data_IF_242779762795
#
_entry.id   IF_242779762795
#
_cell.length_a   1.000
_cell.length_b   1.000
_cell.length_c   1.000
_cell.angle_alpha   90.00
_cell.angle_beta   90.00
_cell.angle_gamma   90.00
#
_symmetry.space_group_name_H-M   'P 1'
#
loop_
_entity.id
_entity.type
_entity.pdbx_description
1 polymer ?
#
# COMPACT_ATOMS: atom_id res chain seq x y z
N UNK A 1 -19.42 19.30 -14.07
CA UNK A 1 -19.10 17.89 -14.03
C UNK A 1 -18.92 17.53 -12.62
N UNK A 2 -19.31 16.82 -11.57
CA UNK A 2 -19.28 16.36 -10.22
C UNK A 2 -20.22 15.36 -9.93
N UNK A 3 -19.78 14.08 -10.93
CA UNK A 3 -20.34 12.68 -10.72
C UNK A 3 -20.06 12.35 -9.89
N UNK A 4 -20.28 12.34 -8.82
CA UNK A 4 -19.71 11.16 -7.65
C UNK A 4 -20.50 9.86 -8.56
N UNK A 5 -19.30 9.04 -8.45
CA UNK A 5 -19.13 7.95 -9.48
C UNK A 5 -20.13 6.69 -8.25
N UNK A 6 -21.28 6.41 -8.92
CA UNK A 6 -22.10 5.49 -7.89
C UNK A 6 -21.62 4.04 -7.76
N UNK A 7 -20.45 3.55 -8.45
CA UNK A 7 -19.24 2.32 -8.50
C UNK A 7 -18.68 2.76 -7.09
N UNK A 8 -19.16 1.46 -5.98
CA UNK A 8 -18.44 1.58 -4.76
C UNK A 8 -17.24 -0.09 -4.91
N UNK A 9 -16.18 0.04 -4.95
CA UNK A 9 -15.57 -1.14 -4.29
C UNK A 9 -15.15 -1.81 -2.86
N UNK A 10 -16.08 -2.62 -2.74
CA UNK A 10 -17.03 -3.05 -2.15
C UNK A 10 -15.63 -3.36 -0.54
N UNK A 11 -14.76 -3.99 -0.92
CA UNK A 11 -13.74 -4.46 0.04
C UNK A 11 -12.96 -2.85 0.84
N UNK A 12 -12.22 -2.37 -0.08
CA UNK A 12 -11.76 -0.72 0.10
C UNK A 12 -12.94 -0.39 1.26
N UNK A 13 -14.32 0.16 0.72
CA UNK A 13 -15.52 0.84 1.21
C UNK A 13 -15.30 0.39 2.93
N UNK A 14 -15.43 -1.08 3.28
CA UNK A 14 -15.49 -1.48 4.48
C UNK A 14 -14.04 -1.42 5.18
N UNK A 15 -13.20 -1.61 4.50
CA UNK A 15 -11.68 -1.95 5.30
C UNK A 15 -11.60 -0.08 6.02
N UNK A 16 -12.05 0.91 5.23
CA UNK A 16 -11.74 2.10 5.59
C UNK A 16 -12.89 2.21 6.68
N UNK A 17 -13.83 1.52 7.38
CA UNK A 17 -14.80 1.68 8.34
C UNK A 17 -14.10 0.68 9.62
N UNK A 18 -13.08 0.33 9.74
CA UNK A 18 -12.50 -0.89 10.60
C UNK A 18 -11.05 -0.42 11.18
N UNK A 19 -10.54 -0.42 12.21
CA UNK A 19 -9.71 -0.33 12.76
C UNK A 19 -8.50 -0.70 11.91
N UNK A 20 -7.09 -0.18 11.54
CA UNK A 20 -5.58 -0.81 10.91
C UNK A 20 -5.39 -1.62 11.36
N UNK A 21 -5.59 -2.80 10.45
CA UNK A 21 -4.93 -4.28 11.00
C UNK A 21 -6.19 -5.36 11.31
N UNK A 22 -7.52 -5.01 11.33
CA UNK A 22 -8.50 -5.43 11.74
C UNK A 22 -8.67 -6.44 10.23
N UNK A 23 -8.84 -7.85 10.79
CA UNK A 23 -9.40 -8.74 9.61
C UNK A 23 -10.50 -9.59 9.63
N UNK A 24 -11.27 -8.86 8.36
CA UNK A 24 -12.85 -9.33 8.48
C UNK A 24 -12.95 -10.44 7.56
N UNK A 25 -13.70 -11.62 8.65
CA UNK A 25 -13.87 -12.80 8.34
C UNK A 25 -14.94 -13.25 7.28
N UNK A 26 -15.12 -14.40 6.56
CA UNK A 26 -15.99 -14.47 5.89
C UNK A 26 -17.50 -14.25 6.30
N UNK A 27 -17.81 -14.11 7.73
CA UNK A 27 -19.34 -14.43 8.41
C UNK A 27 -19.74 -13.08 7.92
N UNK A 28 -18.44 -11.91 7.71
CA UNK A 28 -18.74 -10.40 8.33
C UNK A 28 -19.03 -10.06 6.68
N UNK A 29 -18.15 -10.61 5.74
CA UNK A 29 -18.18 -10.52 4.61
C UNK A 29 -19.72 -10.66 3.68
N UNK A 30 -20.48 -11.95 3.98
CA UNK A 30 -21.45 -12.61 4.04
C UNK A 30 -22.32 -11.13 4.73
N UNK A 31 -22.18 -10.82 5.92
CA UNK A 31 -22.90 -9.67 6.57
C UNK A 31 -23.29 -8.51 5.56
N UNK A 32 -22.02 -8.17 5.26
CA UNK A 32 -21.94 -6.76 4.27
C UNK A 32 -22.27 -7.23 2.75
N UNK A 33 -22.52 -7.87 1.79
CA UNK A 33 -22.36 -8.52 1.00
C UNK A 33 -24.74 -8.18 1.07
N UNK A 34 -25.19 -8.96 1.95
CA UNK A 34 -26.48 -9.30 1.83
C UNK A 34 -26.86 -7.55 2.74
N UNK A 35 -26.06 -6.61 3.53
CA UNK A 35 -26.65 -4.77 3.83
C UNK A 35 -26.30 -4.35 2.47
N UNK A 36 -25.64 -3.92 1.41
CA UNK A 36 -25.36 -3.44 0.16
C UNK A 36 -26.53 -4.08 -0.94
N UNK A 37 -26.40 -4.91 -0.93
CA UNK A 37 -27.64 -5.79 -1.58
C UNK A 37 -29.15 -5.29 -1.34
N UNK A 38 -29.65 -5.47 -0.01
CA UNK A 38 -30.98 -4.53 0.97
C UNK A 38 -31.08 -3.21 0.62
N UNK A 39 -29.42 -2.38 0.61
CA UNK A 39 -29.39 -1.19 0.64
C UNK A 39 -29.84 -0.90 -0.76
N UNK A 40 -30.06 -1.68 -2.25
CA UNK A 40 -30.29 -1.18 -3.74
C UNK A 40 -29.09 -1.29 -4.23
N UNK A 41 -28.15 -2.06 -3.91
CA UNK A 41 -27.03 -2.07 -4.71
C UNK A 41 -26.52 -3.75 -5.50
N UNK A 42 -26.27 -3.35 -6.44
CA UNK A 42 -26.20 -4.47 -7.67
C UNK A 42 -24.67 -4.46 -7.89
N UNK A 43 -24.28 -5.76 -7.86
CA UNK A 43 -22.82 -6.71 -8.26
C UNK A 43 -22.74 -6.53 -9.23
N UNK A 44 -21.49 -5.58 -10.06
CA UNK A 44 -21.12 -5.76 -11.56
C UNK A 44 -20.13 -5.90 -11.48
N UNK A 45 -19.01 -6.95 -10.88
CA UNK A 45 -17.78 -7.59 -10.62
C UNK A 45 -17.77 -8.31 -12.15
N UNK A 46 -16.78 -7.65 -12.96
CA UNK A 46 -16.42 -8.58 -14.46
C UNK A 46 -15.94 -9.83 -14.18
N UNK A 47 -15.81 -10.18 -12.75
CA UNK A 47 -14.60 -11.55 -12.83
C UNK A 47 -15.52 -12.34 -12.66
N UNK A 48 -15.09 -14.12 -12.57
CA UNK A 48 -15.66 -14.65 -12.30
C UNK A 48 -15.27 -14.86 -10.62
N UNK A 49 -17.24 -15.73 -10.46
CA UNK A 49 -16.74 -16.23 -8.38
C UNK A 49 -15.43 -16.63 -8.32
N UNK A 50 -15.07 -16.20 -6.53
CA UNK A 50 -13.86 -16.82 -6.66
C UNK A 50 -12.48 -16.68 -7.33
N UNK A 51 -12.37 -15.57 -8.23
CA UNK A 51 -11.04 -15.45 -9.06
C UNK A 51 -10.56 -14.37 -8.35
N UNK A 52 -11.42 -13.29 -7.51
CA UNK A 52 -11.39 -12.56 -7.10
C UNK A 52 -11.22 -11.90 -5.60
N UNK A 53 -10.52 -11.17 -4.85
CA UNK A 53 -11.09 -10.74 -3.91
C UNK A 53 -11.63 -9.68 -3.95
N UNK A 54 -11.70 -8.56 -5.03
CA UNK A 54 -12.39 -7.41 -4.92
C UNK A 54 -14.07 -7.51 -5.88
N UNK A 55 -14.87 -7.17 -5.07
CA UNK A 55 -15.93 -6.60 -5.39
C UNK A 55 -16.84 -5.48 -5.74
N UNK A 56 -17.09 -4.90 -7.25
CA UNK A 56 -17.90 -3.84 -7.43
C UNK A 56 -19.16 -3.81 -7.74
N UNK A 57 -19.84 -2.84 -6.96
CA UNK A 57 -21.12 -2.95 -6.86
C UNK A 57 -21.45 -1.25 -6.97
N UNK A 58 -22.72 -1.27 -7.54
CA UNK A 58 -23.41 0.24 -7.89
C UNK A 58 -24.85 0.29 -7.45
N UNK A 59 -25.30 1.37 -7.18
CA UNK A 59 -26.62 1.99 -6.59
C UNK A 59 -27.31 2.83 -7.64
N UNK A 60 -26.53 2.75 -9.35
CA UNK A 60 -27.00 3.47 -10.67
C UNK A 60 -28.62 2.94 -10.72
N UNK A 61 -29.16 3.90 -11.00
CA UNK A 61 -30.57 3.36 -12.23
C UNK A 61 -29.88 2.33 -13.23
N UNK A 62 -29.11 2.70 -13.81
CA UNK A 62 -28.55 1.75 -14.66
C UNK A 62 -26.87 1.28 -14.47
N UNK A 63 -27.21 -0.24 -13.73
CA UNK A 63 -26.05 -0.99 -13.28
C UNK A 63 -25.46 -1.48 -14.80
N UNK A 64 -26.33 -1.60 -15.92
CA UNK A 64 -25.81 -2.30 -17.55
C UNK A 64 -24.66 -1.82 -17.76
N UNK A 65 -24.85 -0.53 -17.49
CA UNK A 65 -23.69 0.92 -18.46
C UNK A 65 -22.60 0.53 -17.06
N UNK A 66 -22.33 0.54 -16.30
CA UNK A 66 -21.22 0.60 -15.11
C UNK A 66 -20.23 -0.98 -15.10
N UNK A 67 -21.63 -2.23 -15.51
CA UNK A 67 -21.10 -3.14 -15.57
C UNK A 67 -19.98 -3.53 -16.95
N UNK A 68 -20.95 -3.02 -18.02
CA UNK A 68 -20.37 -2.86 -19.54
C UNK A 68 -18.77 -2.06 -19.55
N UNK A 69 -18.81 -1.28 -18.47
CA UNK A 69 -17.55 -0.14 -18.38
C UNK A 69 -16.73 -1.02 -17.63
N UNK A 70 -16.84 -1.40 -16.73
CA UNK A 70 -16.09 -2.38 -15.68
C UNK A 70 -15.04 -4.06 -16.91
N UNK A 71 -16.52 -4.45 -17.40
CA UNK A 71 -15.82 -5.52 -18.31
C UNK A 71 -15.32 -5.16 -19.45
N UNK A 72 -15.37 -4.09 -20.08
CA UNK A 72 -14.30 -3.12 -20.97
C UNK A 72 -12.78 -3.52 -20.65
N UNK A 73 -12.91 -2.44 -19.47
CA UNK A 73 -11.60 -2.22 -18.29
C UNK A 73 -11.06 -3.24 -18.71
N UNK A 74 -11.54 -4.46 -17.93
CA UNK A 74 -11.00 -5.93 -17.79
C UNK A 74 -10.57 -6.68 -19.07
N UNK A 75 -11.44 -6.36 -19.72
CA UNK A 75 -10.88 -7.28 -21.15
C UNK A 75 -9.96 -6.31 -21.97
N UNK A 76 -9.75 -5.05 -21.33
CA UNK A 76 -8.32 -4.67 -21.90
C UNK A 76 -7.44 -4.57 -21.07
N UNK A 77 -7.30 -5.20 -19.94
CA UNK A 77 -6.29 -5.05 -19.15
C UNK A 77 -6.09 -3.87 -18.08
N UNK A 78 -6.58 -3.02 -18.31
CA UNK A 78 -6.76 -1.86 -17.31
C UNK A 78 -7.09 -1.74 -16.09
N UNK A 79 -8.42 -2.92 -16.11
CA UNK A 79 -9.26 -2.91 -14.30
C UNK A 79 -7.89 -5.16 -14.38
N UNK A 80 -7.89 -5.38 -13.29
CA UNK A 80 -6.57 -6.29 -13.05
C UNK A 80 -7.89 -7.48 -11.72
N UNK A 81 -7.90 -8.72 -11.95
CA UNK A 81 -8.54 -9.11 -11.02
C UNK A 81 -7.78 -9.37 -10.09
N UNK A 82 -6.56 -9.66 -9.84
CA UNK A 82 -5.76 -9.49 -8.90
C UNK A 82 -5.06 -9.03 -9.42
N UNK A 83 -4.83 -7.18 -9.10
CA UNK A 83 -3.87 -6.52 -9.41
C UNK A 83 -2.88 -7.22 -8.58
N UNK A 84 -1.40 -7.28 -8.79
CA UNK A 84 -0.69 -7.46 -8.12
C UNK A 84 0.13 -6.25 -8.13
N UNK A 85 -0.94 -6.01 -6.77
CA UNK A 85 -0.34 -5.02 -5.02
C UNK A 85 0.75 -6.06 -5.26
N UNK A 86 2.14 -5.72 -5.48
CA UNK A 86 3.79 -6.14 -4.94
C UNK A 86 2.90 -5.89 -3.34
N UNK A 87 2.94 -6.72 -2.56
CA UNK A 87 2.40 -6.64 -1.13
C UNK A 87 3.74 -5.64 -0.96
N UNK A 88 3.38 -4.37 -1.03
CA UNK A 88 4.12 -3.17 -1.01
C UNK A 88 5.63 -3.49 -1.00
N UNK A 89 6.60 -4.23 -1.47
CA UNK A 89 7.82 -5.19 -1.18
C UNK A 89 8.60 -4.00 -0.69
N UNK A 90 8.95 -2.60 -1.19
CA UNK A 90 9.19 -1.48 -0.78
C UNK A 90 8.84 -1.12 0.35
N UNK A 91 7.56 -1.30 0.46
CA UNK A 91 6.92 -1.27 2.34
C UNK A 91 7.46 -2.15 3.37
N UNK A 92 7.36 -3.31 2.97
CA UNK A 92 7.82 -4.43 3.77
C UNK A 92 8.94 -4.48 3.90
N UNK A 93 9.87 -4.04 3.15
CA UNK A 93 11.30 -4.08 3.10
C UNK A 93 11.53 -3.03 3.96
N UNK A 94 11.17 -1.53 3.57
CA UNK A 94 11.09 -0.47 4.42
C UNK A 94 10.68 -0.77 6.14
N UNK A 95 10.16 -1.72 5.91
CA UNK A 95 9.41 -1.77 7.64
C UNK A 95 10.93 -2.85 8.08
N UNK A 96 10.97 -3.71 7.30
CA UNK A 96 11.56 -4.84 8.01
C UNK A 96 13.19 -3.96 8.17
N UNK A 97 13.64 -3.39 7.53
CA UNK A 97 14.69 -2.45 7.65
C UNK A 97 14.62 -1.88 8.87
N UNK A 98 13.62 -0.91 8.78
CA UNK A 98 13.45 -0.48 10.44
C UNK A 98 13.95 -0.66 11.49
N UNK A 99 12.67 -1.94 11.34
CA UNK A 99 13.03 -2.54 12.99
C UNK A 99 14.59 -3.11 12.77
N UNK A 100 15.19 -3.49 11.60
CA UNK A 100 16.29 -3.72 11.94
C UNK A 100 17.59 -2.79 12.11
N UNK A 101 17.26 -1.77 12.14
CA UNK A 101 17.92 -0.58 12.68
C UNK A 101 18.12 -0.53 13.90
N UNK A 102 16.64 -0.40 14.32
CA UNK A 102 15.79 -0.30 15.95
C UNK A 102 17.12 -1.34 16.47
N UNK A 103 16.76 -2.71 15.92
CA UNK A 103 17.35 -4.05 16.91
C UNK A 103 18.83 -4.40 16.76
N UNK A 104 19.65 -3.50 15.95
CA UNK A 104 20.60 -3.54 16.08
C UNK A 104 21.63 -4.04 17.58
N UNK A 105 22.11 -5.32 17.88
CA UNK A 105 22.80 -5.65 18.62
C UNK A 105 24.31 -4.87 18.46
N UNK A 106 24.61 -3.76 17.47
CA UNK A 106 26.07 -3.20 17.00
C UNK A 106 25.83 -1.72 17.94
N UNK A 107 24.58 -1.60 18.27
CA UNK A 107 24.63 -0.54 19.08
C UNK A 107 24.45 0.96 18.46
N UNK A 108 24.80 2.03 18.74
CA UNK A 108 24.74 3.35 18.24
C UNK A 108 25.72 3.49 16.80
N UNK A 109 27.08 2.73 17.19
CA UNK A 109 27.86 2.24 15.57
C UNK A 109 27.49 1.60 14.49
N UNK A 110 26.55 0.73 14.77
CA UNK A 110 26.18 -0.09 13.86
C UNK A 110 25.04 0.58 12.93
N UNK A 111 24.30 0.87 13.60
CA UNK A 111 23.47 1.58 13.18
C UNK A 111 23.60 2.83 11.96
N UNK A 112 24.69 3.95 12.77
CA UNK A 112 24.82 4.94 12.00
C UNK A 112 25.75 4.38 11.04
N UNK A 113 26.52 3.05 11.11
CA UNK A 113 27.16 2.76 9.95
C UNK A 113 26.33 2.14 8.12
N UNK A 114 24.86 0.82 8.86
CA UNK A 114 24.50 1.20 7.74
C UNK A 114 23.32 2.05 7.07
N UNK A 115 22.99 3.00 8.04
CA UNK A 115 22.38 4.38 7.58
C UNK A 115 23.57 5.22 6.75
N UNK A 116 24.48 5.43 7.27
CA UNK A 116 25.64 6.12 6.04
C UNK A 116 25.39 5.50 4.74
N UNK A 117 25.62 4.18 4.23
CA UNK A 117 26.11 3.37 3.40
C UNK A 117 24.44 3.73 2.36
N UNK A 118 22.88 3.95 3.06
CA UNK A 118 21.83 4.03 2.12
C UNK A 118 21.72 5.58 2.26
N UNK A 119 22.01 6.13 3.30
CA UNK A 119 21.59 7.76 3.66
C UNK A 119 22.18 8.53 1.79
N UNK A 120 23.70 7.99 1.22
CA UNK A 120 23.34 9.11 0.41
C UNK A 120 22.60 8.50 -1.28
N UNK A 121 21.97 7.51 -0.61
CA UNK A 121 21.41 7.02 -2.24
C UNK A 121 19.42 7.34 -2.32
N UNK A 122 19.16 7.84 -1.24
CA UNK A 122 18.16 8.32 -0.93
C UNK A 122 17.99 9.96 -0.82
N UNK A 123 16.80 10.17 -1.34
CA UNK A 123 16.60 11.91 -0.45
C UNK A 123 16.07 11.76 0.95
N UNK A 124 16.29 13.10 1.26
CA UNK A 124 15.94 13.55 2.45
C UNK A 124 14.06 12.89 2.81
N UNK A 125 13.62 13.31 2.15
CA UNK A 125 12.29 13.31 2.09
C UNK A 125 11.80 11.69 1.82
N UNK A 126 12.54 11.05 1.28
CA UNK A 126 12.48 9.34 1.55
C UNK A 126 12.38 8.93 2.52
N UNK A 127 13.98 9.46 3.01
CA UNK A 127 14.14 8.92 4.57
C UNK A 127 13.78 8.71 5.62
N UNK A 128 13.31 10.08 5.50
CA UNK A 128 12.13 10.39 6.70
C UNK A 128 10.92 9.91 6.38
N UNK A 129 10.11 9.79 5.47
CA UNK A 129 8.82 8.71 5.67
C UNK A 129 8.71 7.51 5.36
N UNK A 130 10.31 7.04 4.86
CA UNK A 130 10.39 5.64 5.01
C UNK A 130 10.84 5.28 6.29
N UNK A 131 11.44 5.94 6.99
CA UNK A 131 12.04 5.09 8.40
C UNK A 131 12.43 5.94 9.49
N UNK A 132 11.22 7.31 9.42
CA UNK A 132 10.88 8.12 10.74
C UNK A 132 12.34 8.45 11.21
N UNK A 133 13.43 8.78 10.22
CA UNK A 133 14.60 9.36 10.45
C UNK A 133 14.69 10.88 10.99
N UNK A 134 15.21 11.56 11.57
CA UNK A 134 15.52 12.84 11.48
C UNK A 134 16.56 13.83 10.38
N UNK A 135 15.95 14.36 10.07
CA UNK A 135 17.25 15.44 9.03
C UNK A 135 18.60 15.41 9.58
N UNK A 136 18.62 16.22 11.04
CA UNK A 136 19.88 15.94 11.62
C UNK A 136 20.77 14.39 11.92
N UNK A 137 19.84 13.57 11.65
CA UNK A 137 20.43 11.92 12.00
C UNK A 137 21.10 11.61 10.27
N UNK A 138 20.25 12.24 9.55
CA UNK A 138 20.62 11.64 8.06
C UNK A 138 21.99 12.58 7.56
N UNK A 139 22.09 13.88 8.19
CA UNK A 139 23.55 14.78 7.92
C UNK A 139 24.53 14.12 8.14
N UNK A 140 24.22 13.67 9.71
CA UNK A 140 25.65 12.86 10.51
C UNK A 140 25.81 11.43 9.49
N UNK A 141 24.85 10.83 9.24
CA UNK A 141 25.45 9.34 8.23
C UNK A 141 25.75 10.04 7.52
N UNK A 142 25.47 10.89 6.09
CA UNK A 142 26.08 11.44 5.33
C UNK A 142 27.55 11.88 5.46
N UNK A 143 27.72 12.71 6.47
CA UNK A 143 29.24 13.04 7.03
C UNK A 143 29.99 11.72 7.06
N UNK A 144 29.47 10.88 8.16
CA UNK A 144 30.20 9.62 8.19
C UNK A 144 30.92 9.06 6.95
N UNK A 145 29.96 8.87 6.10
CA UNK A 145 29.89 7.98 4.82
C UNK A 145 30.70 8.90 3.56
N UNK A 146 31.24 9.81 3.80
CA UNK A 146 32.58 10.89 3.74
C UNK A 146 33.74 10.75 3.50
N UNK A 147 33.84 10.60 5.11
CA UNK A 147 34.98 9.76 6.05
C UNK A 147 35.29 8.92 5.76
N UNK A 148 34.51 7.68 5.94
CA UNK A 148 34.91 6.05 6.22
C UNK A 148 33.76 5.44 5.03
N UNK A 149 33.58 6.09 4.44
CA UNK A 149 32.83 4.97 2.77
C UNK A 149 33.51 5.02 1.93
N UNK A 150 33.72 3.94 0.71
CA UNK A 150 34.56 3.28 -0.18
C UNK A 150 34.87 4.65 -1.53
N UNK A 151 35.94 5.16 -1.53
CA UNK A 151 36.12 6.52 -1.57
C UNK A 151 36.75 7.46 -1.23
N UNK A 152 36.95 7.49 0.47
CA UNK A 152 37.43 8.31 1.53
C UNK A 152 38.21 8.37 1.48
N UNK A 153 39.18 9.53 1.36
CA UNK A 153 40.69 9.89 1.27
C UNK A 153 41.03 8.97 2.49
N UNK A 154 42.19 8.09 2.25
CA UNK A 154 43.28 7.73 3.43
C UNK A 154 44.05 8.17 3.53
N UNK A 155 43.70 8.51 5.33
CA UNK A 155 44.78 9.39 6.31
C UNK A 155 46.17 8.71 6.13
#
# INVERSE_FOLDING_TARGET
LNQKSDILELRKAILDLYPFGYEINEREWCAWRVFVRNAGCTNITPFKNGESKFEFWTKSDNAQKDSTTLQILYKSEFLQQNPCYQENQSLTFWQAFRNALENTNRGPNGQRRILSIIATKFTYQELRSKLGVAANTVSRARQYARINGPGAPQA
#
